data_IF_975941022519
#
_entry.id   IF_975941022519
#
_cell.length_a   1.000
_cell.length_b   1.000
_cell.length_c   1.000
_cell.angle_alpha   90.00
_cell.angle_beta   90.00
_cell.angle_gamma   90.00
#
_symmetry.space_group_name_H-M   'P 1'
#
loop_
_entity.id
_entity.type
_entity.pdbx_description
1 polymer ?
#
# COMPACT_ATOMS: atom_id res chain seq x y z
N UNK A 1 -17.27 -27.48 -15.62
CA UNK A 1 -17.64 -26.46 -14.91
C UNK A 1 -17.35 -25.92 -13.75
N UNK A 2 -17.37 -26.54 -12.58
CA UNK A 2 -16.98 -26.35 -11.46
C UNK A 2 -15.31 -25.89 -11.15
N UNK A 3 -14.48 -26.38 -11.95
CA UNK A 3 -12.89 -25.82 -12.46
C UNK A 3 -13.25 -24.54 -12.55
N UNK A 4 -14.20 -24.06 -13.32
CA UNK A 4 -14.28 -22.61 -14.21
C UNK A 4 -14.70 -21.65 -13.01
N UNK A 5 -15.71 -22.40 -11.96
CA UNK A 5 -16.23 -21.86 -11.15
C UNK A 5 -15.43 -21.14 -10.09
N UNK A 6 -14.49 -22.22 -9.35
CA UNK A 6 -13.57 -22.16 -8.49
C UNK A 6 -12.30 -21.20 -8.90
N UNK A 7 -11.72 -21.92 -10.30
CA UNK A 7 -10.39 -20.17 -10.88
C UNK A 7 -11.00 -19.29 -10.88
N UNK A 8 -11.96 -18.77 -11.45
CA UNK A 8 -11.80 -17.56 -11.71
C UNK A 8 -11.87 -16.79 -10.55
N UNK A 9 -12.55 -17.29 -9.52
CA UNK A 9 -12.85 -16.17 -8.23
C UNK A 9 -11.21 -16.08 -7.53
N UNK A 10 -10.66 -17.53 -7.99
CA UNK A 10 -9.02 -17.80 -7.34
C UNK A 10 -8.13 -17.05 -7.65
N UNK A 11 -8.27 -16.46 -9.42
CA UNK A 11 -7.36 -15.63 -10.07
C UNK A 11 -7.84 -14.17 -9.89
N UNK A 12 -8.63 -13.75 -9.64
CA UNK A 12 -9.47 -12.80 -9.72
C UNK A 12 -8.74 -12.36 -8.04
N UNK A 13 -9.01 -12.95 -7.10
CA UNK A 13 -8.34 -12.55 -5.84
C UNK A 13 -7.05 -12.53 -6.02
N UNK A 14 -6.01 -13.55 -6.45
CA UNK A 14 -4.68 -13.24 -6.55
C UNK A 14 -4.34 -11.96 -7.66
N UNK A 15 -5.00 -11.51 -8.45
CA UNK A 15 -5.24 -10.47 -9.31
C UNK A 15 -5.32 -9.43 -8.28
N UNK A 16 -6.08 -9.29 -7.34
CA UNK A 16 -6.81 -8.12 -6.58
C UNK A 16 -5.46 -8.30 -5.81
N UNK A 17 -5.15 -8.80 -5.08
CA UNK A 17 -4.05 -8.81 -3.88
C UNK A 17 -2.55 -8.59 -4.78
N UNK A 18 -2.23 -8.72 -5.88
CA UNK A 18 -1.23 -8.58 -6.54
C UNK A 18 -0.95 -7.07 -7.18
N UNK A 19 -2.60 -6.52 -7.51
CA UNK A 19 -2.64 -5.42 -7.79
C UNK A 19 -2.92 -4.13 -6.73
N UNK A 20 -3.04 -4.58 -5.81
CA UNK A 20 -3.15 -3.82 -4.16
C UNK A 20 -1.39 -4.02 -3.81
N UNK A 21 -1.05 -5.03 -3.99
CA UNK A 21 0.44 -5.06 -3.97
C UNK A 21 1.37 -5.32 -4.63
N UNK A 22 1.02 -4.05 -5.37
CA UNK A 22 2.09 -3.76 -6.72
C UNK A 22 2.95 -2.53 -6.42
N UNK A 23 3.16 -2.38 -5.53
CA UNK A 23 3.70 -1.36 -4.38
C UNK A 23 5.14 -1.29 -4.61
N UNK A 24 5.85 -1.88 -5.96
CA UNK A 24 7.29 -1.65 -6.52
C UNK A 24 7.31 -0.54 -6.58
N UNK A 25 7.66 0.43 -5.87
CA UNK A 25 8.61 1.31 -5.93
C UNK A 25 9.69 0.89 -4.54
N UNK A 26 11.06 0.20 -4.74
CA UNK A 26 12.25 0.49 -4.07
C UNK A 26 12.26 2.37 -3.54
N UNK A 27 12.59 2.47 -2.75
CA UNK A 27 12.72 3.60 -2.42
C UNK A 27 14.12 4.22 -2.25
N UNK A 28 14.30 5.15 -3.69
CA UNK A 28 15.76 5.09 -4.13
C UNK A 28 15.88 6.29 -2.83
N UNK A 29 16.98 5.71 -2.15
CA UNK A 29 17.95 7.00 -1.75
C UNK A 29 17.94 8.41 -2.22
N UNK A 30 17.98 9.46 -1.20
CA UNK A 30 18.42 10.39 -1.33
C UNK A 30 18.63 11.67 -2.05
N UNK A 31 18.47 13.17 -1.31
CA UNK A 31 18.78 14.07 -1.90
C UNK A 31 18.04 15.35 -1.52
N UNK A 32 17.91 15.45 -0.60
CA UNK A 32 17.07 17.30 -0.20
C UNK A 32 16.44 17.38 0.89
N UNK A 33 16.86 17.78 1.93
CA UNK A 33 16.33 18.44 3.02
C UNK A 33 14.58 19.14 2.74
N UNK A 34 13.78 18.10 2.67
CA UNK A 34 12.74 18.48 2.68
C UNK A 34 11.98 16.96 3.40
N UNK A 35 12.01 17.33 4.58
CA UNK A 35 11.41 15.53 5.33
C UNK A 35 9.94 15.54 5.35
N UNK A 36 9.77 14.98 3.48
CA UNK A 36 8.66 14.20 3.67
C UNK A 36 8.39 12.86 4.47
N UNK A 37 7.87 13.36 5.92
CA UNK A 37 8.04 12.41 7.11
C UNK A 37 7.45 11.03 5.96
N UNK A 38 7.90 9.86 6.31
CA UNK A 38 7.32 8.63 5.80
C UNK A 38 7.01 7.82 7.14
N UNK A 39 6.57 7.33 6.96
CA UNK A 39 6.05 6.50 8.42
C UNK A 39 5.31 4.74 7.71
N UNK A 40 5.53 3.83 8.59
CA UNK A 40 4.49 2.63 8.14
C UNK A 40 3.35 1.99 9.18
N UNK A 41 2.23 1.89 7.76
CA UNK A 41 1.04 1.89 8.32
C UNK A 41 0.89 0.80 9.01
N UNK A 42 -0.18 1.15 10.33
CA UNK A 42 -0.37 0.10 11.22
C UNK A 42 -0.77 -1.09 10.85
N UNK A 43 -1.59 -1.18 9.65
CA UNK A 43 -2.77 -1.77 8.94
C UNK A 43 -2.10 -3.30 7.99
N UNK A 44 -1.40 -2.51 7.22
CA UNK A 44 -0.04 -3.26 6.60
C UNK A 44 1.14 -3.33 6.53
N UNK A 45 1.70 -2.53 7.27
CA UNK A 45 2.85 -2.38 7.02
C UNK A 45 3.76 -1.33 6.65
N UNK A 46 3.25 -1.49 5.45
CA UNK A 46 3.74 -0.48 4.18
C UNK A 46 3.64 0.74 4.45
N UNK A 47 4.25 1.25 3.79
CA UNK A 47 5.35 2.82 3.77
C UNK A 47 4.25 3.83 3.69
N UNK A 48 3.68 5.01 4.31
CA UNK A 48 2.45 5.91 4.53
C UNK A 48 3.59 6.98 4.23
N UNK A 49 2.77 7.99 3.34
CA UNK A 49 2.86 9.32 3.28
C UNK A 49 2.55 10.35 4.22
N UNK A 50 3.44 10.84 4.71
CA UNK A 50 2.68 11.67 5.82
C UNK A 50 2.64 13.64 5.52
N UNK A 51 1.16 13.64 5.40
CA UNK A 51 1.16 15.21 5.07
C UNK A 51 0.93 15.92 6.24
N UNK A 52 1.90 16.83 6.46
CA UNK A 52 1.36 17.58 8.41
C UNK A 52 1.13 16.41 9.48
N UNK A 53 0.03 16.61 10.01
CA UNK A 53 -0.41 15.53 11.24
C UNK A 53 -1.23 14.90 10.64
N UNK A 54 -1.52 14.50 9.43
CA UNK A 54 -2.44 13.15 8.64
C UNK A 54 -1.29 12.29 7.90
N UNK A 55 -1.25 10.48 8.08
CA UNK A 55 -1.19 10.06 7.20
C UNK A 55 -1.86 9.34 6.20
N UNK A 56 -1.50 8.86 4.80
CA UNK A 56 -2.08 8.12 4.61
C UNK A 56 -1.13 7.12 3.89
N UNK A 57 -1.90 5.84 3.22
CA UNK A 57 -1.05 5.02 3.20
C UNK A 57 -2.00 4.43 1.52
N UNK A 58 -1.33 5.25 0.64
CA UNK A 58 -0.95 4.92 -0.51
C UNK A 58 -1.85 3.46 -1.17
N UNK A 59 -1.42 2.31 -0.24
CA UNK A 59 -1.40 1.08 -0.44
C UNK A 59 -2.67 0.47 -0.25
N UNK A 60 -2.99 0.41 0.84
CA UNK A 60 -4.14 0.07 1.85
C UNK A 60 -5.40 0.87 1.74
N UNK A 61 -5.35 2.73 1.50
CA UNK A 61 -6.14 3.15 1.73
C UNK A 61 -6.39 3.86 2.58
N UNK A 62 -5.61 3.46 3.77
CA UNK A 62 -5.78 3.15 5.43
C UNK A 62 -5.27 5.19 5.51
N UNK A 63 -5.92 5.74 6.69
CA UNK A 63 -5.49 7.34 7.03
C UNK A 63 -6.10 7.67 8.07
N UNK A 64 -5.16 8.08 8.79
CA UNK A 64 -5.63 8.33 10.04
C UNK A 64 -4.63 9.75 10.47
N UNK A 65 -4.59 10.70 11.89
CA UNK A 65 -3.92 11.71 12.52
C UNK A 65 -2.95 10.82 13.15
N UNK A 66 -1.91 11.71 12.98
CA UNK A 66 -0.27 11.39 13.87
C UNK A 66 -0.72 12.44 15.08
N UNK A 67 -1.14 12.04 16.11
CA UNK A 67 -1.02 12.48 17.33
C UNK A 67 -0.06 12.88 18.35
#
# INVERSE_FOLDING_TARGET
MLFVIILLPLIIVITFIAAFSAGNKPSSSDTGKHTIRTMRCPNCGETATVHGNTWECGWCGDHGLIK
#
